data_IF_577981948204
#
_entry.id   IF_577981948204
#
_cell.length_a   1.000
_cell.length_b   1.000
_cell.length_c   1.000
_cell.angle_alpha   90.00
_cell.angle_beta   90.00
_cell.angle_gamma   90.00
#
_symmetry.space_group_name_H-M   'P 1'
#
loop_
_entity.id
_entity.type
_entity.pdbx_description
1 polymer ?
#
# COMPACT_ATOMS: atom_id res chain seq x y z
N UNK A 1 26.70 -5.38 23.61
CA UNK A 1 25.07 -5.85 23.84
C UNK A 1 25.29 -6.15 21.89
N UNK A 2 25.47 -7.70 21.81
CA UNK A 2 25.77 -8.11 20.17
C UNK A 2 24.00 -7.98 19.78
N UNK A 3 23.52 -6.97 18.67
CA UNK A 3 22.30 -7.13 18.19
C UNK A 3 22.01 -8.46 17.40
N UNK A 4 20.72 -8.75 18.29
CA UNK A 4 20.55 -10.27 17.84
C UNK A 4 19.74 -10.70 16.59
N UNK A 5 19.21 -9.02 16.47
CA UNK A 5 18.73 -8.27 15.11
C UNK A 5 19.00 -8.46 14.38
N UNK A 6 20.43 -7.12 14.00
CA UNK A 6 21.15 -7.46 12.98
C UNK A 6 21.59 -8.44 12.46
N UNK A 7 22.21 -9.75 13.12
CA UNK A 7 22.50 -11.09 13.06
C UNK A 7 22.22 -11.90 11.87
N UNK A 8 20.46 -11.17 12.49
CA UNK A 8 19.16 -12.56 12.32
C UNK A 8 18.59 -11.63 10.47
N UNK A 9 18.90 -10.57 10.61
CA UNK A 9 18.62 -10.06 9.53
C UNK A 9 19.98 -9.79 8.51
N UNK A 10 20.90 -10.06 8.85
CA UNK A 10 22.49 -10.53 7.81
C UNK A 10 22.10 -11.99 7.36
N UNK A 11 21.72 -12.99 8.28
CA UNK A 11 21.48 -14.43 8.05
C UNK A 11 20.75 -14.47 6.88
N UNK A 12 19.07 -14.10 6.75
CA UNK A 12 18.41 -13.90 5.92
C UNK A 12 18.27 -13.03 5.02
N UNK A 13 19.05 -12.11 4.56
CA UNK A 13 19.79 -11.14 3.72
C UNK A 13 20.85 -12.33 2.95
N UNK A 14 21.56 -12.88 3.33
CA UNK A 14 22.29 -13.36 2.67
C UNK A 14 21.62 -14.98 2.04
N UNK A 15 20.38 -14.84 2.68
CA UNK A 15 19.71 -16.60 1.98
C UNK A 15 19.14 -15.89 0.82
N UNK A 16 18.75 -14.65 0.81
CA UNK A 16 18.11 -14.25 -0.38
C UNK A 16 18.76 -13.93 -1.37
N UNK A 17 20.10 -13.60 -1.13
CA UNK A 17 20.87 -13.27 -2.69
C UNK A 17 21.14 -14.26 -3.18
N UNK A 18 21.41 -15.83 -2.17
CA UNK A 18 22.02 -16.90 -2.36
C UNK A 18 21.10 -17.92 -3.33
N UNK A 19 19.59 -17.49 -3.00
CA UNK A 19 18.34 -17.95 -4.20
C UNK A 19 18.07 -17.05 -5.26
N UNK A 20 18.72 -16.01 -5.25
CA UNK A 20 18.69 -15.16 -6.40
C UNK A 20 17.50 -14.44 -6.40
N UNK A 21 16.93 -14.19 -4.93
CA UNK A 21 15.46 -13.61 -4.53
C UNK A 21 15.80 -11.68 -5.20
N UNK A 22 17.09 -11.18 -4.87
CA UNK A 22 17.58 -9.74 -5.23
C UNK A 22 17.68 -9.64 -6.63
N UNK A 23 17.68 -10.56 -7.44
CA UNK A 23 17.91 -9.90 -8.85
C UNK A 23 17.06 -9.52 -9.49
N UNK A 24 17.62 -8.76 -10.29
CA UNK A 24 16.10 -8.14 -11.28
C UNK A 24 14.93 -7.38 -10.80
N UNK A 25 15.69 -6.98 -9.36
CA UNK A 25 14.22 -6.19 -8.35
C UNK A 25 13.99 -4.87 -9.36
N UNK A 26 11.99 -4.80 -8.91
CA UNK A 26 11.92 -3.23 -9.48
C UNK A 26 12.79 -2.33 -9.57
N UNK A 27 13.73 -1.42 -10.28
CA UNK A 27 14.74 -0.37 -9.48
C UNK A 27 15.85 -0.53 -9.78
N UNK A 28 16.66 -1.84 -9.52
CA UNK A 28 17.66 -2.36 -9.77
C UNK A 28 18.39 -1.65 -11.58
N UNK A 29 19.53 -1.35 -10.62
CA UNK A 29 20.86 -0.05 -11.96
C UNK A 29 19.78 1.14 -11.94
N UNK A 30 18.44 1.46 -11.56
CA UNK A 30 17.76 2.83 -12.27
C UNK A 30 18.48 3.56 -10.71
N UNK A 31 18.56 5.05 -11.23
CA UNK A 31 19.06 6.14 -9.60
C UNK A 31 17.47 5.93 -9.22
N UNK A 32 18.25 6.24 -7.48
CA UNK A 32 17.33 6.01 -6.69
C UNK A 32 16.29 7.47 -6.25
N UNK A 33 14.73 6.88 -6.91
CA UNK A 33 13.62 8.14 -6.57
C UNK A 33 14.14 8.56 -5.32
N UNK A 34 14.55 10.02 -4.96
CA UNK A 34 14.64 10.81 -3.38
C UNK A 34 12.61 11.40 -3.25
N UNK A 35 12.26 10.82 -2.43
CA UNK A 35 11.04 11.12 -2.34
C UNK A 35 10.76 12.98 -1.38
N UNK A 36 9.56 13.44 -1.90
CA UNK A 36 9.92 14.40 -1.15
C UNK A 36 9.29 14.65 0.15
N UNK A 37 10.14 14.13 1.66
CA UNK A 37 9.58 14.49 2.69
C UNK A 37 9.26 15.64 3.28
N UNK A 38 9.45 16.33 3.52
CA UNK A 38 9.24 17.70 3.45
C UNK A 38 8.42 17.97 4.42
N UNK A 39 7.42 17.74 4.61
CA UNK A 39 6.26 17.17 5.26
C UNK A 39 6.45 16.65 6.65
N UNK A 40 7.56 15.66 6.40
CA UNK A 40 7.81 14.56 7.59
C UNK A 40 9.06 14.64 8.50
N UNK A 41 8.25 14.75 9.54
CA UNK A 41 9.93 15.12 10.84
C UNK A 41 10.73 14.08 10.68
N UNK A 42 11.79 13.94 10.52
CA UNK A 42 13.45 13.54 10.52
C UNK A 42 12.86 12.25 11.09
N UNK A 43 12.43 11.83 12.37
CA UNK A 43 12.24 11.07 13.39
C UNK A 43 11.14 9.77 12.62
N UNK A 44 10.52 10.26 12.34
CA UNK A 44 9.12 9.31 11.09
C UNK A 44 9.37 9.53 9.92
N UNK A 45 10.59 9.56 9.11
CA UNK A 45 10.74 9.45 8.00
C UNK A 45 10.68 7.74 7.29
N UNK A 46 11.65 7.13 8.88
CA UNK A 46 11.91 5.62 8.27
C UNK A 46 10.73 4.99 8.37
N UNK A 47 9.28 5.27 9.61
CA UNK A 47 8.32 4.62 9.77
C UNK A 47 7.40 4.70 8.45
N UNK A 48 7.53 6.27 7.70
CA UNK A 48 6.62 6.19 6.23
C UNK A 48 7.15 5.30 5.48
N UNK A 49 8.72 5.46 5.39
CA UNK A 49 9.01 4.39 4.42
C UNK A 49 8.80 3.07 4.07
N UNK A 50 8.84 2.68 5.25
CA UNK A 50 8.48 1.08 5.55
C UNK A 50 6.89 1.12 5.76
N UNK A 51 6.07 1.95 5.99
CA UNK A 51 4.79 1.87 5.64
C UNK A 51 4.15 1.96 3.89
N UNK A 52 4.81 2.60 3.09
CA UNK A 52 4.64 2.88 1.73
C UNK A 52 5.20 1.36 1.53
N UNK A 53 6.67 1.09 1.71
CA UNK A 53 6.79 -0.09 1.28
C UNK A 53 6.47 -1.48 1.13
N UNK A 54 5.77 -1.68 2.34
CA UNK A 54 5.28 -2.94 2.96
C UNK A 54 3.80 -2.90 2.42
N UNK A 55 3.37 -1.98 1.32
CA UNK A 55 1.50 -2.43 1.04
C UNK A 55 0.62 -2.20 2.51
N UNK A 56 1.22 -2.02 3.47
CA UNK A 56 0.11 -1.62 4.82
C UNK A 56 -0.46 -0.17 4.37
N UNK A 57 -1.31 0.45 3.80
CA UNK A 57 -2.01 1.09 3.34
C UNK A 57 -2.63 1.49 4.53
N UNK A 58 -3.02 2.44 4.82
CA UNK A 58 -4.27 3.23 5.52
C UNK A 58 -5.72 2.18 5.47
N UNK A 59 -6.17 1.80 6.05
CA UNK A 59 -7.72 1.66 5.50
C UNK A 59 -8.92 3.10 5.02
N UNK A 60 -8.69 3.60 4.81
CA UNK A 60 -8.92 4.60 4.11
C UNK A 60 -8.56 4.59 2.44
N UNK A 61 -7.68 4.52 2.17
CA UNK A 61 -6.46 4.49 0.92
C UNK A 61 -6.81 3.15 0.69
N UNK A 62 -6.91 2.25 1.38
CA UNK A 62 -7.40 0.83 0.58
C UNK A 62 -8.75 0.83 0.31
N UNK A 63 -9.47 1.52 0.65
CA UNK A 63 -11.20 1.97 0.08
C UNK A 63 -11.38 2.48 -1.03
N UNK A 64 -10.25 3.68 -1.29
CA UNK A 64 -10.12 4.35 -2.35
C UNK A 64 -9.60 3.37 -3.80
N UNK A 65 -8.61 2.62 -3.29
CA UNK A 65 -8.38 1.76 -4.18
C UNK A 65 -9.69 0.76 -4.61
N UNK A 66 -10.33 -0.04 -3.84
CA UNK A 66 -11.24 -0.95 -4.15
C UNK A 66 -12.51 0.58 -4.87
N UNK A 67 -12.93 1.49 -4.78
CA UNK A 67 -13.59 1.95 -5.12
C UNK A 67 -13.64 2.53 -6.55
N UNK A 68 -11.95 2.86 -6.86
CA UNK A 68 -11.34 3.25 -8.33
C UNK A 68 -11.58 1.59 -8.64
N UNK A 69 -11.32 0.58 -8.42
CA UNK A 69 -11.43 -0.79 -8.88
C UNK A 69 -13.06 -1.03 -9.45
N UNK A 70 -13.06 -0.73 -8.77
CA UNK A 70 -15.30 -1.11 -8.86
C UNK A 70 -15.70 -0.40 -10.14
N UNK A 71 -15.20 0.95 -9.63
CA UNK A 71 -15.19 2.01 -10.99
C UNK A 71 -14.59 1.46 -12.48
N UNK A 72 -13.74 1.15 -12.63
CA UNK A 72 -12.73 0.43 -13.74
C UNK A 72 -13.90 -1.05 -14.07
N UNK A 73 -14.01 -1.66 -13.05
CA UNK A 73 -15.02 -2.94 -13.68
C UNK A 73 -16.07 -2.98 -14.34
N UNK A 74 -16.88 -1.47 -13.75
CA UNK A 74 -18.36 -1.04 -14.28
C UNK A 74 -18.29 -0.83 -15.37
N UNK A 75 -17.40 0.23 -15.27
CA UNK A 75 -17.15 0.97 -17.11
C UNK A 75 -16.91 -0.62 -18.07
N UNK A 76 -16.17 -1.95 -17.28
CA UNK A 76 -16.02 -2.69 -18.71
C UNK A 76 -16.92 -3.39 -18.70
N UNK A 77 -18.07 -3.84 -17.88
CA UNK A 77 -19.07 -4.48 -17.50
C UNK A 77 -20.25 -4.35 -18.78
N UNK A 78 -20.26 -5.06 -19.65
CA UNK A 78 -21.65 -5.44 -20.48
C UNK A 78 -23.22 -5.78 -20.43
N UNK A 79 -22.55 -6.30 -18.62
CA UNK A 79 -23.75 -7.40 -18.81
C UNK A 79 -24.45 -6.48 -17.35
N UNK A 80 -25.94 -6.13 -17.58
CA UNK A 80 -26.80 -5.29 -16.77
C UNK A 80 -26.92 -6.29 -15.62
N UNK A 81 -26.94 -7.28 -15.00
CA UNK A 81 -27.18 -8.17 -13.57
C UNK A 81 -25.74 -7.80 -12.85
N UNK A 82 -24.73 -7.94 -13.52
CA UNK A 82 -23.37 -7.75 -13.50
C UNK A 82 -23.03 -6.10 -12.52
N UNK A 83 -23.58 -5.82 -13.17
CA UNK A 83 -23.25 -3.97 -13.42
C UNK A 83 -24.60 -3.05 -12.36
N UNK A 84 -25.65 -4.04 -12.02
CA UNK A 84 -26.33 -3.70 -10.77
C UNK A 84 -25.73 -3.97 -9.28
N UNK A 85 -24.90 -5.26 -9.75
CA UNK A 85 -24.15 -6.20 -8.28
C UNK A 85 -22.65 -5.32 -8.03
N UNK A 86 -22.08 -4.67 -9.18
CA UNK A 86 -20.97 -4.06 -8.52
C UNK A 86 -21.63 -2.36 -8.02
N UNK A 87 -22.36 -2.03 -8.77
CA UNK A 87 -23.24 -0.71 -7.69
C UNK A 87 -23.16 -0.79 -6.61
N UNK A 88 -24.24 -1.75 -6.50
CA UNK A 88 -24.20 -1.83 -4.92
C UNK A 88 -23.06 -1.90 -3.88
N UNK A 89 -21.85 -3.10 -4.72
CA UNK A 89 -20.81 -2.93 -3.65
C UNK A 89 -19.95 -1.69 -3.65
N UNK A 90 -20.28 -1.03 -4.87
CA UNK A 90 -19.60 0.69 -4.54
C UNK A 90 -19.87 1.49 -3.82
N UNK A 91 -21.58 1.08 -3.59
CA UNK A 91 -22.33 2.06 -2.55
C UNK A 91 -22.01 1.91 -1.31
N UNK A 92 -22.28 0.48 -1.12
CA UNK A 92 -21.32 0.09 0.23
C UNK A 92 -19.88 0.31 0.64
N UNK A 93 -18.84 0.42 -0.14
CA UNK A 93 -17.65 0.81 0.04
C UNK A 93 -17.77 2.27 -0.13
N UNK A 94 -18.08 3.09 -0.47
CA UNK A 94 -18.25 4.48 -0.25
C UNK A 94 -18.86 4.91 1.04
N UNK A 95 -20.19 4.19 1.41
CA UNK A 95 -20.47 4.77 2.83
C UNK A 95 -19.53 4.06 3.49
N UNK A 96 -18.73 3.19 4.02
CA UNK A 96 -17.90 3.04 4.52
C UNK A 96 -16.57 3.89 4.61
N UNK A 97 -16.17 4.12 3.49
CA UNK A 97 -14.91 5.30 3.69
C UNK A 97 -15.38 6.87 4.07
N UNK A 98 -16.82 6.75 3.62
CA UNK A 98 -17.30 7.99 4.13
C UNK A 98 -17.53 8.09 5.78
N UNK A 99 -17.88 7.16 6.65
CA UNK A 99 -17.85 6.80 7.82
C UNK A 99 -16.49 7.00 8.71
N UNK A 100 -15.37 6.63 7.84
CA UNK A 100 -13.94 6.28 8.28
C UNK A 100 -13.29 8.13 8.64
N UNK A 101 -13.88 8.38 7.30
CA UNK A 101 -13.41 10.07 7.69
C UNK A 101 -13.52 11.16 8.50
N UNK A 102 -14.84 10.77 8.60
CA UNK A 102 -16.02 11.44 9.62
C UNK A 102 -15.54 11.34 11.22
N UNK A 103 -15.13 10.21 11.35
CA UNK A 103 -14.00 9.56 12.67
C UNK A 103 -12.95 10.65 12.81
N UNK A 104 -12.17 10.44 11.76
CA UNK A 104 -10.69 11.73 11.30
C UNK A 104 -10.76 12.53 11.92
N UNK A 105 -12.05 13.54 11.05
CA UNK A 105 -12.22 15.03 11.21
C UNK A 105 -12.66 15.38 12.49
N UNK A 106 -13.44 14.58 13.74
CA UNK A 106 -13.56 14.32 14.83
C UNK A 106 -12.64 14.07 16.17
N UNK A 107 -11.57 13.64 15.42
CA UNK A 107 -10.41 13.93 16.61
C UNK A 107 -9.25 15.23 16.24
#
# INVERSE_FOLDING_TARGET
MHDTFARVAEFKIREAIKKGELKDLPGAGKPIVIENMAFVPKEERLAYIIMKNSGLVPNEVALLKEIESLGKLMDECQNIEKKNSLKKKLDETSIRYSIIMEKRTRR
#
